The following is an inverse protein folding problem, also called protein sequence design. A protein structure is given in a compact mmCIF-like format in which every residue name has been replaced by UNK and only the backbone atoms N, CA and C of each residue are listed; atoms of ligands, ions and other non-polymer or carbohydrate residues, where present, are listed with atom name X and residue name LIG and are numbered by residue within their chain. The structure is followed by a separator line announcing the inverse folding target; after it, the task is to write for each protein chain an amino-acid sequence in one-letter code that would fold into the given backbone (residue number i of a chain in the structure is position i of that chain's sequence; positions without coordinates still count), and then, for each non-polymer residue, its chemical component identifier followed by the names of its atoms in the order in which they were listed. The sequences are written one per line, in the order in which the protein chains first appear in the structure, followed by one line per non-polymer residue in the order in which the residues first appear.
data_IF_831726611063
#
_entry.id   IF_831726611063
#
_cell.length_a   1.000
_cell.length_b   1.000
_cell.length_c   1.000
_cell.angle_alpha   90.00
_cell.angle_beta   90.00
_cell.angle_gamma   90.00
#
_symmetry.space_group_name_H-M   'P 1'
#
loop_
_entity.id
_entity.type
_entity.pdbx_description
1 polymer ?
#
# COMPACT_ATOMS: atom_id res chain seq x y z
N UNK A 1 -10.47 -31.26 -13.76
CA UNK A 1 -9.26 -30.78 -12.64
C UNK A 1 -7.73 -31.38 -12.61
N UNK A 2 -7.35 -30.01 -12.26
CA UNK A 2 -5.61 -30.08 -12.61
C UNK A 2 -5.12 -31.60 -11.79
N UNK A 3 -4.10 -32.24 -12.48
CA UNK A 3 -3.61 -33.32 -12.17
C UNK A 3 -2.19 -33.47 -12.94
N UNK A 4 -0.83 -33.28 -11.82
CA UNK A 4 -0.08 -33.44 -12.70
C UNK A 4 0.93 -32.08 -12.35
N UNK A 5 2.33 -31.90 -12.37
CA UNK A 5 3.31 -30.96 -12.71
C UNK A 5 3.25 -30.46 -13.80
N UNK A 6 3.58 -28.80 -13.81
CA UNK A 6 3.65 -28.05 -15.28
C UNK A 6 2.17 -27.47 -15.58
N UNK A 7 1.91 -26.90 -16.57
CA UNK A 7 1.25 -26.01 -17.47
C UNK A 7 -0.23 -26.92 -17.98
N UNK A 8 -1.00 -26.34 -17.52
CA UNK A 8 -2.46 -27.43 -17.68
C UNK A 8 -2.79 -27.48 -19.32
N UNK A 9 -2.35 -26.64 -19.85
CA UNK A 9 -2.43 -25.96 -21.16
C UNK A 9 -1.72 -27.05 -22.38
N UNK A 10 -0.64 -27.50 -21.65
CA UNK A 10 0.81 -28.41 -22.16
C UNK A 10 -0.20 -29.44 -22.19
N UNK A 11 -0.72 -30.11 -21.30
CA UNK A 11 -0.75 -31.49 -20.71
C UNK A 11 -1.86 -32.09 -21.61
N UNK A 12 -2.91 -30.99 -21.14
CA UNK A 12 -4.12 -31.38 -22.66
C UNK A 12 -3.92 -31.60 -23.96
N UNK A 13 -4.05 -32.74 -24.76
CA UNK A 13 -4.10 -32.96 -25.46
C UNK A 13 -5.23 -32.50 -26.46
N UNK A 14 -6.25 -32.63 -26.00
CA UNK A 14 -7.60 -32.35 -26.73
C UNK A 14 -8.00 -30.69 -26.67
N UNK A 15 -7.51 -30.14 -25.90
CA UNK A 15 -7.44 -28.72 -26.05
C UNK A 15 -6.54 -28.17 -26.69
N UNK A 16 -5.17 -28.88 -27.00
CA UNK A 16 -4.36 -28.17 -27.84
C UNK A 16 -4.76 -28.18 -29.61
N UNK A 17 -5.65 -29.33 -29.56
CA UNK A 17 -5.96 -29.41 -31.08
C UNK A 17 -7.56 -28.64 -31.46
N UNK A 18 -6.79 -28.30 -32.43
CA UNK A 18 -8.22 -27.04 -32.94
C UNK A 18 -7.87 -27.51 -35.07
N UNK A 19 -8.21 -26.40 -35.55
CA UNK A 19 -8.90 -26.05 -37.01
C UNK A 19 -7.96 -24.55 -37.13
N UNK A 20 -7.20 -24.79 -38.38
CA UNK A 20 -6.62 -23.56 -38.84
C UNK A 20 -8.33 -22.50 -39.56
N UNK A 21 -8.20 -21.09 -38.82
CA UNK A 21 -9.23 -20.28 -39.02
C UNK A 21 -9.20 -20.19 -41.09
N UNK A 22 -8.41 -19.87 -41.41
CA UNK A 22 -8.44 -19.35 -42.60
C UNK A 22 -8.59 -20.78 -43.98
N UNK A 23 -7.59 -21.99 -43.96
CA UNK A 23 -8.08 -22.79 -44.35
C UNK A 23 -8.58 -24.38 -43.92
N UNK A 24 -8.99 -24.36 -43.04
CA UNK A 24 -9.48 -25.29 -42.37
C UNK A 24 -9.00 -26.74 -41.87
N UNK A 25 -7.70 -26.53 -41.84
CA UNK A 25 -7.08 -28.03 -41.94
C UNK A 25 -6.83 -28.20 -40.30
N UNK A 26 -5.81 -29.36 -39.77
CA UNK A 26 -5.43 -29.47 -38.77
C UNK A 26 -4.57 -28.38 -38.35
N UNK A 27 -4.64 -28.52 -37.15
CA UNK A 27 -4.18 -27.34 -36.30
C UNK A 27 -3.42 -27.45 -34.67
N UNK A 28 -2.49 -26.80 -34.03
CA UNK A 28 -2.93 -27.00 -32.54
C UNK A 28 -2.52 -25.72 -32.11
N UNK A 29 -3.33 -25.34 -30.88
CA UNK A 29 -3.37 -24.18 -30.23
C UNK A 29 -2.01 -23.74 -29.70
N UNK A 30 -1.30 -22.46 -29.83
CA UNK A 30 -0.45 -22.04 -29.03
C UNK A 30 -0.40 -22.51 -27.61
N UNK A 31 0.98 -23.28 -26.57
CA UNK A 31 0.54 -23.38 -25.44
C UNK A 31 1.19 -22.95 -24.47
N UNK A 32 1.73 -21.49 -25.32
CA UNK A 32 2.49 -20.88 -23.84
C UNK A 32 1.82 -19.26 -23.80
N UNK A 33 1.69 -18.87 -22.92
CA UNK A 33 0.60 -17.72 -22.00
C UNK A 33 1.69 -16.51 -22.33
N UNK A 34 0.59 -15.50 -22.13
CA UNK A 34 1.97 -14.27 -21.92
C UNK A 34 2.39 -14.09 -21.11
N UNK A 35 3.34 -13.25 -21.18
CA UNK A 35 3.75 -12.65 -19.60
C UNK A 35 2.62 -11.89 -19.32
N UNK A 36 2.84 -12.02 -17.85
CA UNK A 36 2.06 -12.01 -16.69
C UNK A 36 1.56 -10.10 -16.66
N UNK A 37 2.96 -9.55 -16.95
CA UNK A 37 2.73 -8.32 -16.94
C UNK A 37 2.59 -7.19 -17.95
N UNK A 38 1.68 -8.52 -19.25
CA UNK A 38 1.17 -7.65 -20.61
C UNK A 38 -0.10 -7.12 -19.93
N UNK A 39 -0.71 -7.68 -19.49
CA UNK A 39 -2.16 -6.40 -19.14
C UNK A 39 -2.09 -5.55 -18.30
N UNK A 40 -0.81 -5.77 -16.90
CA UNK A 40 -0.59 -4.57 -16.18
C UNK A 40 0.23 -3.37 -16.22
N UNK A 41 0.48 -3.75 -17.88
CA UNK A 41 1.22 -3.05 -19.01
C UNK A 41 0.54 -1.48 -19.13
N UNK A 42 -1.00 -1.97 -19.29
CA UNK A 42 -1.86 -0.67 -20.00
C UNK A 42 -3.24 -0.67 -19.74
N UNK A 43 -3.48 -1.31 -18.26
CA UNK A 43 -4.57 -1.42 -17.40
C UNK A 43 -4.96 0.04 -17.38
N UNK A 44 -3.93 0.95 -16.77
CA UNK A 44 -4.67 2.29 -16.45
C UNK A 44 -5.29 2.98 -17.57
N UNK A 45 -4.92 2.77 -18.81
CA UNK A 45 -5.37 3.43 -19.70
C UNK A 45 -6.90 2.67 -20.15
N UNK A 46 -6.80 1.55 -20.48
CA UNK A 46 -8.40 1.15 -20.30
C UNK A 46 -9.22 1.55 -19.24
N UNK A 47 -9.13 1.41 -17.98
CA UNK A 47 -9.67 2.24 -17.10
C UNK A 47 -10.40 3.23 -17.64
N UNK A 48 -9.54 4.30 -18.32
CA UNK A 48 -10.08 5.96 -18.68
C UNK A 48 -11.24 5.48 -20.22
N UNK A 49 -11.66 4.18 -20.76
CA UNK A 49 -12.06 3.96 -21.69
C UNK A 49 -13.63 2.96 -21.62
N UNK A 50 -13.97 2.83 -20.40
CA UNK A 50 -14.98 1.59 -19.61
C UNK A 50 -16.13 1.50 -21.16
N UNK A 51 -15.88 0.26 -21.45
CA UNK A 51 -17.12 0.22 -22.68
C UNK A 51 -16.54 0.51 -24.12
N UNK A 52 -15.54 0.74 -24.13
CA UNK A 52 -14.89 0.84 -25.86
C UNK A 52 -14.58 -0.42 -26.28
N UNK A 53 -15.01 -0.55 -27.55
CA UNK A 53 -14.53 -1.66 -28.60
C UNK A 53 -13.36 -1.98 -28.76
N UNK A 54 -12.38 -1.09 -29.34
CA UNK A 54 -10.90 -0.70 -29.20
C UNK A 54 -10.56 -1.08 -28.10
N UNK A 55 -8.86 -0.80 -28.07
CA UNK A 55 -8.30 -0.90 -26.69
C UNK A 55 -8.25 0.21 -25.98
N UNK A 56 -8.69 1.34 -26.37
CA UNK A 56 -8.72 2.60 -25.46
C UNK A 56 -9.65 3.33 -26.63
N UNK A 57 -9.98 5.08 -26.16
CA UNK A 57 -10.77 5.67 -27.05
C UNK A 57 -10.14 7.33 -26.55
N UNK A 58 -10.78 8.11 -27.21
CA UNK A 58 -10.24 9.33 -26.88
C UNK A 58 -10.41 9.86 -25.84
N UNK A 59 -11.32 9.34 -24.87
CA UNK A 59 -10.99 9.41 -23.39
C UNK A 59 -10.10 9.95 -22.59
N UNK A 60 -9.26 8.28 -23.17
CA UNK A 60 -7.94 8.24 -22.69
C UNK A 60 -7.15 9.58 -22.49
N UNK A 61 -7.02 10.47 -23.96
CA UNK A 61 -6.53 11.75 -23.86
C UNK A 61 -6.64 12.75 -22.78
N UNK A 62 -7.90 12.39 -22.58
CA UNK A 62 -8.52 13.71 -20.87
C UNK A 62 -7.56 13.02 -19.98
N UNK A 63 -7.90 11.68 -19.40
CA UNK A 63 -7.63 11.43 -18.38
C UNK A 63 -6.12 11.12 -17.94
N UNK A 64 -4.86 10.85 -19.07
CA UNK A 64 -3.56 10.54 -19.45
C UNK A 64 -3.18 12.12 -19.82
N UNK A 65 -1.99 11.77 -18.55
CA UNK A 65 -0.91 10.77 -18.03
C UNK A 65 -1.37 11.14 -16.82
N UNK A 66 -1.47 9.87 -15.70
CA UNK A 66 -2.11 9.92 -14.79
C UNK A 66 -1.41 10.78 -13.73
N UNK A 67 -2.20 11.82 -12.71
CA UNK A 67 -1.75 12.66 -12.04
C UNK A 67 -0.80 12.35 -11.00
N UNK A 68 -1.06 10.90 -10.36
CA UNK A 68 0.13 10.42 -9.33
C UNK A 68 0.16 9.01 -9.48
N UNK A 69 0.85 8.23 -9.76
CA UNK A 69 1.21 7.01 -9.75
C UNK A 69 1.63 6.56 -8.44
N UNK A 70 1.27 5.46 -7.53
CA UNK A 70 1.55 5.31 -6.30
C UNK A 70 1.99 3.42 -6.40
N UNK A 71 2.50 2.88 -5.86
CA UNK A 71 2.95 1.75 -5.62
C UNK A 71 4.30 0.89 -4.85
N UNK A 72 4.27 -0.05 -5.01
CA UNK A 72 4.95 -0.53 -4.08
C UNK A 72 6.78 -0.48 -4.97
N UNK A 73 7.84 -0.34 -3.89
CA UNK A 73 9.22 -0.16 -4.91
C UNK A 73 9.56 -1.30 -5.76
N UNK A 74 9.30 -2.60 -4.80
CA UNK A 74 9.67 -3.84 -5.52
C UNK A 74 9.02 -3.76 -7.23
N UNK A 75 7.95 -2.81 -7.81
CA UNK A 75 7.42 -2.75 -9.01
C UNK A 75 8.55 -1.30 -9.44
N UNK A 76 9.46 -1.36 -9.41
CA UNK A 76 10.17 -0.03 -9.82
C UNK A 76 11.11 -0.31 -10.81
N UNK A 77 11.27 -1.55 -10.99
CA UNK A 77 12.05 -2.51 -12.27
C UNK A 77 11.13 -2.60 -13.58
N UNK A 78 10.40 -4.51 -13.61
CA UNK A 78 9.74 -4.90 -14.54
C UNK A 78 8.28 -3.98 -14.22
N UNK A 79 8.12 -3.78 -13.35
CA UNK A 79 6.47 -3.32 -13.58
C UNK A 79 6.47 -1.59 -14.37
N UNK A 80 6.84 -0.78 -13.63
CA UNK A 80 7.44 0.53 -13.87
C UNK A 80 7.85 0.48 -15.54
N UNK A 81 9.02 -0.49 -16.04
CA UNK A 81 9.54 -0.78 -16.95
C UNK A 81 8.16 -0.75 -18.32
N UNK A 82 7.81 -1.77 -18.22
CA UNK A 82 6.84 -2.08 -18.71
C UNK A 82 5.53 -1.15 -19.06
N UNK A 83 5.19 -0.65 -18.10
CA UNK A 83 4.36 0.28 -17.68
C UNK A 83 4.71 1.73 -18.96
N UNK A 84 5.84 2.10 -18.56
CA UNK A 84 6.35 3.42 -19.56
C UNK A 84 6.42 3.03 -20.92
N UNK A 85 7.38 1.64 -21.15
CA UNK A 85 7.70 1.24 -22.85
C UNK A 85 6.06 0.99 -23.23
N UNK A 86 5.10 0.05 -22.62
CA UNK A 86 3.60 0.16 -23.47
C UNK A 86 2.71 1.30 -24.05
N UNK A 87 2.72 2.48 -22.74
CA UNK A 87 2.45 3.69 -23.18
C UNK A 87 3.56 4.65 -24.04
N UNK A 88 4.50 4.16 -24.43
CA UNK A 88 5.24 4.50 -25.50
C UNK A 88 4.90 3.83 -26.95
N UNK A 89 4.62 2.92 -26.86
CA UNK A 89 3.80 2.15 -28.15
C UNK A 89 2.53 2.73 -28.61
N UNK A 90 1.24 2.89 -27.17
CA UNK A 90 0.66 3.36 -27.73
C UNK A 90 0.55 4.94 -28.05
N UNK A 91 1.32 5.60 -27.75
CA UNK A 91 1.50 6.84 -28.36
C UNK A 91 2.09 7.11 -29.86
N UNK A 92 3.53 5.94 -29.85
CA UNK A 92 3.68 5.88 -31.32
C UNK A 92 2.92 5.73 -32.32
N UNK A 93 1.69 4.70 -32.31
CA UNK A 93 0.86 3.96 -32.81
C UNK A 93 -1.05 5.16 -32.69
N UNK A 94 -0.66 6.18 -32.05
CA UNK A 94 -1.21 7.35 -32.69
C UNK A 94 -2.68 7.53 -31.20
N UNK A 95 -2.35 6.53 -30.18
CA UNK A 95 -3.70 5.90 -29.40
C UNK A 95 -3.67 7.45 -28.28
N UNK A 96 -2.29 7.26 -28.32
CA UNK A 96 -2.33 8.22 -26.89
C UNK A 96 -1.13 9.62 -27.45
N UNK A 97 -1.56 11.40 -26.21
CA UNK A 97 -0.64 11.93 -27.06
C UNK A 97 0.37 12.60 -26.38
N UNK A 98 0.12 11.82 -24.55
CA UNK A 98 1.77 12.18 -24.04
C UNK A 98 2.44 11.02 -24.05
N UNK A 99 3.84 11.74 -23.48
CA UNK A 99 5.29 10.91 -23.72
C UNK A 99 5.25 10.17 -22.65
N UNK A 100 4.88 9.79 -21.37
CA UNK A 100 4.98 9.48 -20.32
C UNK A 100 3.49 9.05 -19.62
N UNK A 101 3.17 7.67 -19.08
CA UNK A 101 1.89 7.53 -18.89
C UNK A 101 1.58 8.17 -17.26
N UNK A 102 2.93 8.76 -16.26
CA UNK A 102 2.68 9.52 -15.19
C UNK A 102 2.86 10.56 -15.14
N UNK A 103 2.70 12.08 -14.44
CA UNK A 103 3.20 12.71 -14.40
C UNK A 103 4.19 12.63 -13.18
N UNK A 104 4.05 11.82 -11.96
CA UNK A 104 4.82 11.83 -10.75
C UNK A 104 4.33 10.13 -10.24
N UNK A 105 5.49 9.67 -10.22
CA UNK A 105 5.68 8.23 -9.73
C UNK A 105 6.11 8.44 -8.12
N UNK A 106 5.71 7.32 -6.84
CA UNK A 106 5.76 7.45 -6.12
C UNK A 106 6.11 5.75 -5.38
N UNK A 107 7.53 5.15 -5.56
CA UNK A 107 7.29 3.71 -5.42
C UNK A 107 7.58 4.18 -3.56
N UNK A 108 6.41 3.25 -3.09
CA UNK A 108 6.84 3.06 -1.32
C UNK A 108 7.43 2.52 -1.17
N UNK A 109 8.51 2.63 0.14
CA UNK A 109 9.11 1.72 0.67
C UNK A 109 8.05 0.14 1.52
N UNK A 110 8.74 -0.92 1.87
CA UNK A 110 7.94 -2.50 2.63
C UNK A 110 7.20 -2.36 3.83
N UNK A 111 6.27 -2.49 3.78
CA UNK A 111 5.74 -2.89 5.28
C UNK A 111 6.47 -3.91 5.75
N UNK A 112 7.27 -4.32 6.68
CA UNK A 112 8.18 -5.00 7.83
C UNK A 112 7.44 -5.33 9.35
N UNK A 113 7.44 -6.32 9.38
CA UNK A 113 7.45 -6.85 10.75
C UNK A 113 8.21 -8.11 11.39
N UNK A 114 8.19 -8.22 12.67
CA UNK A 114 8.62 -9.13 13.40
C UNK A 114 8.62 -10.53 13.12
N UNK A 115 8.99 -11.81 12.88
CA UNK A 115 9.02 -13.26 12.79
C UNK A 115 8.96 -13.76 13.46
N UNK A 116 8.64 -14.88 13.57
CA UNK A 116 8.66 -15.80 14.82
C UNK A 116 8.50 -17.29 13.70
N UNK A 117 8.79 -17.98 14.45
CA UNK A 117 9.14 -19.79 13.83
C UNK A 117 9.36 -20.56 14.77
N UNK A 118 9.46 -21.99 14.77
CA UNK A 118 10.05 -23.00 15.23
C UNK A 118 10.39 -23.81 14.36
N UNK A 119 11.79 -24.64 14.58
CA UNK A 119 12.73 -25.37 13.65
C UNK A 119 11.90 -26.48 13.64
N UNK A 120 11.57 -27.67 12.81
CA UNK A 120 11.01 -28.60 13.05
C UNK A 120 12.24 -29.87 12.54
N UNK A 121 12.18 -30.54 13.09
CA UNK A 121 13.29 -31.99 13.16
C UNK A 121 13.57 -32.53 11.40
N UNK A 122 13.40 -31.91 10.57
CA UNK A 122 13.28 -32.51 9.37
C UNK A 122 14.00 -30.82 8.86
N UNK A 123 14.45 -29.64 9.55
CA UNK A 123 15.28 -28.81 8.99
C UNK A 123 14.11 -27.36 8.42
N UNK A 124 12.79 -27.70 8.73
CA UNK A 124 11.91 -26.92 7.91
C UNK A 124 11.45 -26.07 9.58
N UNK A 125 10.76 -24.99 8.74
CA UNK A 125 10.64 -24.01 9.58
C UNK A 125 8.66 -23.70 9.61
N UNK A 126 8.35 -23.96 11.09
CA UNK A 126 6.97 -23.43 11.49
C UNK A 126 6.96 -21.83 11.84
N UNK A 127 5.96 -21.02 10.71
CA UNK A 127 5.84 -19.85 11.27
C UNK A 127 4.55 -19.18 11.90
N UNK A 128 4.86 -18.41 12.60
CA UNK A 128 3.89 -17.84 13.91
C UNK A 128 3.55 -16.65 13.44
N UNK A 129 1.98 -16.44 13.25
CA UNK A 129 1.75 -14.67 13.16
C UNK A 129 2.08 -13.87 14.67
N UNK A 130 2.66 -12.95 14.51
CA UNK A 130 3.56 -11.91 15.80
C UNK A 130 2.04 -11.50 16.62
N UNK A 131 0.56 -11.54 16.30
CA UNK A 131 -0.77 -11.46 16.95
C UNK A 131 -1.03 -12.77 18.30
N UNK A 132 0.01 -13.95 18.03
CA UNK A 132 0.04 -14.95 18.37
C UNK A 132 0.64 -15.50 19.36
N UNK A 133 1.89 -14.40 19.22
CA UNK A 133 2.99 -14.54 20.16
C UNK A 133 3.46 -13.45 21.11
N UNK A 134 3.22 -14.09 22.55
CA UNK A 134 3.70 -12.89 23.73
C UNK A 134 5.20 -12.99 23.26
N UNK A 135 5.51 -11.54 23.72
CA UNK A 135 6.52 -11.04 23.34
C UNK A 135 7.14 -10.78 24.90
N UNK A 136 8.27 -10.85 24.76
CA UNK A 136 9.38 -9.95 26.36
C UNK A 136 10.31 -8.99 25.56
N UNK A 137 10.68 -7.72 26.73
CA UNK A 137 11.14 -6.84 26.43
C UNK A 137 12.11 -6.73 27.10
N UNK A 138 13.69 -6.07 26.91
CA UNK A 138 14.40 -6.05 27.87
C UNK A 138 14.20 -4.74 28.76
N UNK A 139 15.09 -4.18 29.65
CA UNK A 139 14.61 -2.97 30.06
C UNK A 139 15.17 -1.39 29.11
N UNK A 140 15.80 -1.80 27.60
CA UNK A 140 15.49 -0.92 26.81
C UNK A 140 14.42 -0.60 25.95
N UNK A 141 13.47 -1.70 25.96
CA UNK A 141 12.31 -2.16 24.81
C UNK A 141 13.19 -2.93 24.14
N UNK A 142 13.91 -3.58 23.94
CA UNK A 142 14.46 -4.68 23.06
C UNK A 142 13.75 -6.08 23.23
N UNK A 143 13.52 -6.68 22.27
CA UNK A 143 13.05 -8.36 21.79
C UNK A 143 13.42 -9.05 22.44
N UNK A 144 13.47 -9.56 23.36
CA UNK A 144 14.42 -10.23 24.92
C UNK A 144 14.29 -11.87 24.45
N UNK A 145 12.67 -11.96 24.53
CA UNK A 145 11.94 -13.68 23.89
C UNK A 145 10.23 -13.57 23.97
N UNK A 146 10.62 -14.69 23.35
CA UNK A 146 8.82 -14.59 22.54
C UNK A 146 8.26 -16.26 22.76
N UNK A 147 7.14 -16.12 23.34
CA UNK A 147 6.34 -17.68 23.53
C UNK A 147 5.25 -17.22 22.81
N UNK A 148 4.75 -18.59 22.20
CA UNK A 148 3.48 -18.80 21.44
C UNK A 148 2.41 -18.78 22.45
N UNK A 149 1.33 -18.19 22.39
CA UNK A 149 0.30 -18.21 23.29
C UNK A 149 -0.61 -19.37 23.48
N UNK A 150 -1.17 -19.78 22.62
CA UNK A 150 -1.96 -20.95 22.10
C UNK A 150 -1.09 -22.40 22.76
N UNK A 151 0.34 -22.70 23.07
CA UNK A 151 0.74 -24.05 23.93
C UNK A 151 2.16 -23.61 24.78
N UNK A 152 1.84 -21.85 25.05
CA UNK A 152 3.09 -21.78 26.14
C UNK A 152 4.43 -21.85 25.60
N UNK A 153 4.83 -22.23 24.44
CA UNK A 153 6.11 -22.42 24.77
C UNK A 153 6.86 -21.98 23.70
N UNK A 154 8.38 -21.45 23.75
CA UNK A 154 9.16 -20.59 23.41
C UNK A 154 9.16 -20.66 21.66
N UNK A 155 9.41 -19.81 21.06
CA UNK A 155 9.51 -19.38 19.51
C UNK A 155 10.97 -18.69 19.36
N UNK A 156 11.76 -19.12 18.39
CA UNK A 156 12.81 -18.29 18.00
C UNK A 156 12.37 -16.93 17.02
N UNK A 157 13.09 -15.89 17.10
CA UNK A 157 12.54 -14.47 16.41
C UNK A 157 14.06 -14.60 15.17
N UNK A 158 13.11 -14.72 14.32
CA UNK A 158 13.91 -14.50 13.24
C UNK A 158 14.58 -13.29 12.88
N UNK A 159 13.97 -11.82 13.36
CA UNK A 159 14.38 -10.69 12.89
C UNK A 159 12.84 -9.82 12.37
N UNK A 160 13.15 -9.02 11.79
CA UNK A 160 12.34 -7.84 11.22
C UNK A 160 12.49 -7.88 9.44
N UNK A 161 11.57 -8.46 8.66
CA UNK A 161 11.34 -8.67 7.76
C UNK A 161 10.21 -8.02 6.86
N UNK A 162 10.19 -8.22 5.53
CA UNK A 162 8.89 -7.70 4.54
C UNK A 162 7.53 -8.95 5.26
N UNK A 163 6.76 -8.38 5.29
CA UNK A 163 5.81 -8.74 5.36
C UNK A 163 5.33 -9.60 4.12
N UNK A 164 4.87 -10.96 4.56
CA UNK A 164 4.70 -12.22 3.70
C UNK A 164 3.64 -13.44 3.77
N UNK A 165 3.09 -13.94 3.25
CA UNK A 165 2.44 -14.73 3.67
C UNK A 165 2.96 -16.19 4.03
N UNK A 166 4.39 -16.26 3.20
CA UNK A 166 5.29 -17.69 3.34
C UNK A 166 5.59 -17.48 5.09
N UNK A 167 5.86 -16.03 5.90
CA UNK A 167 6.26 -16.02 7.07
C UNK A 167 5.22 -15.80 7.64
N UNK A 168 4.38 -15.83 7.66
CA UNK A 168 2.98 -15.28 8.16
C UNK A 168 3.00 -14.17 9.36
N UNK A 169 3.74 -13.04 8.84
CA UNK A 169 3.93 -11.76 9.30
C UNK A 169 3.36 -10.93 9.52
N UNK A 170 2.19 -10.81 8.45
CA UNK A 170 1.16 -10.06 8.14
C UNK A 170 0.06 -9.58 8.85
N UNK A 171 -0.18 -8.22 8.94
CA UNK A 171 -0.93 -7.89 10.20
C UNK A 171 -2.62 -7.96 9.17
N UNK A 172 -3.18 -8.11 9.79
CA UNK A 172 -4.42 -8.08 9.14
C UNK A 172 -5.74 -7.05 8.97
N UNK A 173 -5.61 -5.82 8.19
CA UNK A 173 -6.28 -4.62 8.60
C UNK A 173 -7.68 -4.73 8.99
N UNK A 174 -8.15 -5.47 8.97
CA UNK A 174 -9.43 -5.77 9.37
C UNK A 174 -9.87 -5.77 10.32
N UNK A 175 -8.90 -6.66 11.42
CA UNK A 175 -8.86 -6.80 12.54
C UNK A 175 -8.52 -5.41 13.41
N UNK A 176 -7.32 -4.82 12.88
CA UNK A 176 -6.89 -3.52 13.45
C UNK A 176 -8.07 -2.43 13.17
N UNK A 177 -8.92 -1.98 12.19
CA UNK A 177 -10.45 -1.40 11.72
C UNK A 177 -11.12 -1.28 13.05
N UNK A 178 -11.29 -3.15 12.87
CA UNK A 178 -12.50 -3.17 14.35
C UNK A 178 -12.15 -2.80 15.39
N UNK A 179 -10.70 -2.94 15.93
CA UNK A 179 -10.22 -2.73 17.45
C UNK A 179 -9.99 -1.00 17.44
N UNK A 180 -9.50 -0.08 16.89
CA UNK A 180 -8.99 1.09 16.46
C UNK A 180 -9.34 2.28 15.41
N UNK A 181 -10.24 1.15 14.78
CA UNK A 181 -11.29 2.18 13.70
C UNK A 181 -10.19 2.90 12.35
N UNK A 182 -10.64 2.82 11.05
CA UNK A 182 -10.39 3.09 10.23
C UNK A 182 -9.27 4.21 10.46
N UNK A 183 -9.72 5.67 10.86
CA UNK A 183 -9.00 6.47 10.61
C UNK A 183 -7.78 6.55 11.64
N UNK A 184 -7.68 5.60 12.56
CA UNK A 184 -6.83 5.26 13.33
C UNK A 184 -5.39 4.55 12.68
N UNK A 185 -5.80 3.63 11.96
CA UNK A 185 -5.38 2.93 11.42
C UNK A 185 -4.26 3.43 10.07
N UNK A 186 -5.09 4.21 9.38
CA UNK A 186 -4.66 5.22 8.05
C UNK A 186 -4.00 6.62 8.70
N UNK A 187 -4.23 6.63 9.79
CA UNK A 187 -3.31 8.10 10.28
C UNK A 187 -1.74 7.42 11.10
N UNK A 188 -1.70 6.04 11.17
CA UNK A 188 -0.89 5.67 11.68
C UNK A 188 0.16 5.03 10.68
N UNK A 189 -0.51 4.63 9.69
CA UNK A 189 0.23 4.28 8.37
C UNK A 189 1.20 5.87 7.97
N UNK A 190 0.42 6.67 7.96
CA UNK A 190 0.93 7.65 7.35
C UNK A 190 1.97 8.26 8.37
N UNK A 191 1.87 8.19 9.50
CA UNK A 191 2.65 8.59 10.42
C UNK A 191 4.26 8.35 10.85
N UNK A 192 3.94 6.66 10.51
CA UNK A 192 5.01 5.66 10.83
C UNK A 192 6.48 5.71 10.23
N UNK A 193 6.41 6.09 9.26
CA UNK A 193 7.59 6.25 8.00
C UNK A 193 7.26 7.52 6.68
N UNK A 194 8.31 8.22 5.97
CA UNK A 194 8.05 8.63 5.13
C UNK A 194 7.33 7.63 3.73
N UNK A 195 7.01 8.13 3.02
CA UNK A 195 6.31 6.74 2.19
C UNK A 195 7.16 6.21 1.34
N UNK A 196 8.47 6.86 0.63
CA UNK A 196 9.68 6.14 0.67
C UNK A 196 10.26 5.19 0.94
N UNK A 197 10.73 5.07 2.63
CA UNK A 197 11.09 4.27 3.47
C UNK A 197 9.92 3.65 4.29
N UNK A 198 10.77 1.98 4.25
CA UNK A 198 9.89 1.05 5.08
C UNK A 198 9.25 1.33 5.98
N UNK A 199 7.84 0.99 6.47
CA UNK A 199 7.46 1.13 7.73
C UNK A 199 7.27 -0.23 8.33
N UNK A 200 7.91 0.12 9.52
CA UNK A 200 7.64 -0.78 10.73
C UNK A 200 6.66 -0.58 11.47
N UNK A 201 5.77 -1.77 11.62
CA UNK A 201 4.62 -2.13 12.35
C UNK A 201 4.81 -2.02 13.23
N UNK A 202 3.75 -1.25 14.08
CA UNK A 202 4.09 -1.12 15.70
C UNK A 202 2.49 -1.12 16.25
N UNK A 203 2.00 -2.21 17.07
CA UNK A 203 0.91 -1.74 17.95
C UNK A 203 0.86 -0.65 18.56
N UNK A 204 1.50 -0.64 19.23
CA UNK A 204 1.85 0.87 20.27
C UNK A 204 2.37 1.93 19.47
N UNK A 205 2.36 1.83 18.33
CA UNK A 205 2.36 2.96 17.42
C UNK A 205 0.72 3.01 17.11
N UNK A 206 -0.34 2.44 17.08
CA UNK A 206 -1.27 2.58 16.25
C UNK A 206 -1.98 3.02 17.66
N UNK A 207 -2.05 2.13 18.92
CA UNK A 207 -2.99 2.82 20.33
C UNK A 207 -2.24 4.00 20.27
N UNK A 208 -1.00 4.79 20.05
CA UNK A 208 -0.53 6.33 20.16
C UNK A 208 -1.72 6.81 19.21
N UNK A 209 -1.89 6.89 18.15
CA UNK A 209 -2.83 7.45 17.28
C UNK A 209 -4.33 7.10 17.54
N UNK A 210 -4.40 6.40 18.26
CA UNK A 210 -5.49 6.34 18.49
C UNK A 210 -6.25 6.99 19.73
N UNK A 211 -5.13 7.09 20.65
CA UNK A 211 -5.15 8.42 22.14
C UNK A 211 -5.52 9.64 21.44
N UNK A 212 -4.33 9.80 20.41
CA UNK A 212 -4.25 11.34 19.71
C UNK A 212 -5.61 11.56 19.15
N UNK A 213 -6.59 10.73 18.50
CA UNK A 213 -7.42 11.01 17.44
C UNK A 213 -8.73 11.55 18.73
N UNK A 214 -8.66 10.61 19.83
CA UNK A 214 -9.78 9.95 21.05
C UNK A 214 -9.67 11.57 21.44
N UNK A 215 -8.10 12.53 21.96
CA UNK A 215 -7.82 13.87 22.49
C UNK A 215 -8.66 15.30 21.50
N UNK A 216 -8.88 14.90 20.24
CA UNK A 216 -8.83 16.18 19.27
C UNK A 216 -10.26 15.78 19.36
N UNK A 217 -10.51 14.84 19.17
CA UNK A 217 -12.81 14.68 18.71
C UNK A 217 -13.27 15.17 20.18
N UNK A 218 -12.68 15.00 21.30
CA UNK A 218 -13.24 15.56 22.52
C UNK A 218 -12.87 17.26 22.78
N UNK A 219 -12.10 17.68 22.03
CA UNK A 219 -11.61 19.20 22.11
C UNK A 219 -12.45 20.03 21.34
N UNK A 220 -12.39 19.44 20.07
CA UNK A 220 -13.55 19.98 18.99
C UNK A 220 -15.11 19.37 19.75
N UNK A 221 -15.57 18.69 20.27
CA UNK A 221 -17.03 18.29 20.89
C UNK A 221 -16.86 19.64 22.03
N UNK A 222 -16.03 19.61 23.16
CA UNK A 222 -16.08 20.70 23.89
C UNK A 222 -16.30 21.73 23.06
N UNK A 223 -15.70 22.66 21.90
CA UNK A 223 -16.13 23.50 21.55
C UNK A 223 -17.09 23.73 20.82
N UNK A 224 -17.89 22.79 20.27
CA UNK A 224 -18.64 22.82 19.33
C UNK A 224 -20.16 23.30 20.92
N UNK A 225 -19.99 22.60 21.67
CA UNK A 225 -21.19 22.64 22.67
C UNK A 225 -20.70 23.85 23.17
N UNK A 226 -19.88 24.55 23.45
CA UNK A 226 -19.96 26.04 23.42
C UNK A 226 -21.00 27.33 22.65
N UNK A 227 -21.32 26.56 21.63
CA UNK A 227 -22.11 27.26 20.18
C UNK A 227 -21.01 27.92 19.42
N UNK A 228 -21.86 28.99 18.90
CA UNK A 228 -21.31 30.06 18.01
C UNK A 228 -20.22 30.87 18.28
N UNK A 229 -18.71 31.26 18.47
CA UNK A 229 -17.78 31.54 18.55
C UNK A 229 -18.37 33.22 17.82
N UNK A 230 -18.24 34.23 18.48
CA UNK A 230 -18.04 35.52 17.93
C UNK A 230 -17.20 35.54 16.67
N UNK A 231 -17.21 37.01 15.97
CA UNK A 231 -16.13 37.04 14.53
C UNK A 231 -15.08 37.19 15.71
N UNK A 232 -13.92 36.63 14.74
CA UNK A 232 -12.06 37.01 15.38
C UNK A 232 -12.24 38.00 15.52
N UNK A 233 -12.10 39.38 16.68
CA UNK A 233 -10.79 40.55 16.46
C UNK A 233 -9.74 40.65 16.53
N UNK A 234 -8.87 40.51 15.53
CA UNK A 234 -7.50 40.32 15.59
C UNK A 234 -6.80 41.13 16.05
N UNK A 235 -7.09 42.20 16.18
CA UNK A 235 -6.06 43.78 16.86
C UNK A 235 -7.04 43.29 18.54
N UNK A 236 -7.65 42.80 19.25
CA UNK A 236 -8.02 43.07 20.13
C UNK A 236 -7.62 41.72 21.28
N UNK A 237 -6.98 40.95 20.24
CA UNK A 237 -6.33 39.78 21.18
C UNK A 237 -4.75 40.09 21.67
N UNK A 238 -5.14 39.79 22.97
CA UNK A 238 -3.71 39.25 24.10
C UNK A 238 -2.53 38.96 23.15
N UNK A 239 -1.69 39.23 23.82
CA UNK A 239 0.13 38.80 23.15
C UNK A 239 0.27 37.46 23.30
N UNK A 240 -0.14 36.64 24.10
CA UNK A 240 -0.22 35.27 24.29
C UNK A 240 -1.51 34.37 23.07
N UNK A 241 -2.41 35.29 22.79
CA UNK A 241 -3.26 34.38 21.70
C UNK A 241 -2.92 34.95 20.23
N UNK A 242 -2.17 35.66 20.29
CA UNK A 242 -1.76 36.57 18.81
C UNK A 242 -0.46 35.86 18.36
N UNK A 243 0.78 35.00 19.65
CA UNK A 243 1.40 34.32 19.46
C UNK A 243 1.39 32.78 19.03
N UNK A 244 -0.06 31.75 19.52
CA UNK A 244 -1.03 31.10 19.52
C UNK A 244 -1.29 31.21 18.12
N UNK A 245 -1.72 32.36 17.45
CA UNK A 245 -2.37 32.31 16.35
C UNK A 245 -1.57 32.40 15.09
N UNK A 246 -0.11 33.00 15.40
CA UNK A 246 0.64 32.75 14.79
C UNK A 246 1.14 31.12 14.72
N UNK A 247 1.15 30.64 15.18
CA UNK A 247 2.15 29.54 15.40
C UNK A 247 1.49 28.60 14.98
N UNK A 248 0.07 28.82 14.95
CA UNK A 248 -1.24 27.54 14.21
C UNK A 248 -1.56 28.34 12.75
N UNK A 249 -1.30 29.34 12.35
CA UNK A 249 -0.99 29.62 10.78
C UNK A 249 0.11 29.44 9.77
N UNK A 250 1.58 29.20 10.84
CA UNK A 250 2.54 28.97 10.49
C UNK A 250 2.87 27.09 10.88
N UNK A 251 1.89 26.40 11.09
CA UNK A 251 1.52 25.24 11.35
C UNK A 251 0.63 24.33 10.07
N UNK A 252 -0.27 25.53 10.07
CA UNK A 252 -1.35 24.93 8.64
C UNK A 252 -0.13 25.38 7.22
N UNK A 253 0.63 26.28 7.38
CA UNK A 253 1.54 26.38 6.04
C UNK A 253 2.06 25.23 5.80
N UNK A 254 2.90 24.61 6.84
CA UNK A 254 3.82 23.68 7.15
C UNK A 254 3.14 22.74 6.86
N UNK A 255 2.28 22.16 7.55
CA UNK A 255 1.39 20.94 6.91
C UNK A 255 1.08 21.04 5.59
N UNK A 256 0.19 21.90 5.00
CA UNK A 256 -0.15 22.29 3.42
C UNK A 256 0.99 21.73 2.65
N UNK A 257 2.57 22.44 3.02
CA UNK A 257 3.49 21.87 1.83
C UNK A 257 3.73 20.72 2.30
N UNK A 258 3.75 19.90 3.47
CA UNK A 258 4.41 18.82 3.75
C UNK A 258 3.18 17.74 3.10
N UNK A 259 1.96 17.88 2.73
CA UNK A 259 1.01 16.95 2.29
C UNK A 259 1.14 17.43 0.64
N UNK A 260 0.90 18.35 0.16
CA UNK A 260 1.14 19.10 -1.11
C UNK A 260 2.07 18.54 -2.19
N UNK A 261 3.29 19.09 -1.52
CA UNK A 261 4.48 18.91 -2.19
C UNK A 261 5.50 18.45 -2.22
N UNK A 262 5.65 18.04 -0.37
CA UNK A 262 6.75 17.15 -0.19
C UNK A 262 6.63 15.82 0.02
N UNK A 263 5.34 15.24 0.35
CA UNK A 263 4.52 14.24 0.55
C UNK A 263 5.28 13.71 2.03
N UNK A 264 5.59 14.66 2.35
CA UNK A 264 6.35 14.30 4.05
C UNK A 264 5.04 13.89 4.97
N UNK A 265 4.27 13.03 4.78
CA UNK A 265 3.16 13.02 6.13
C UNK A 265 3.58 12.75 7.50
N UNK A 266 4.54 12.12 7.74
CA UNK A 266 5.05 11.75 9.03
C UNK A 266 5.55 13.17 9.66
N UNK A 267 6.07 13.62 8.78
CA UNK A 267 6.61 15.47 9.59
C UNK A 267 5.24 15.98 9.76
N UNK A 268 4.45 15.90 9.19
CA UNK A 268 2.41 16.98 9.41
C UNK A 268 1.91 16.49 10.00
N UNK A 269 1.67 14.98 10.35
CA UNK A 269 1.50 14.30 11.76
C UNK A 269 2.25 14.73 13.21
N UNK A 270 3.26 14.74 12.85
CA UNK A 270 3.99 14.55 14.08
C UNK A 270 3.84 16.69 14.64
#
# INVERSE_FOLDING_TARGET
AFSGTGSPIKTDPEWRKTRCPQCGGAAERETDTFDTFMESSWYYARYTSPGAQDLIDERANYWLPVDQYIGGIEHAIMHLMYFRFYHKLMRDAGLVNSDEPASNLLCQGMVIADTFYRSEADGSKTWFNPADVAIETDARGKLSGATLIADGKPVEIGGTEKMSKSKNNGVDPQTMVDKFGADTVRLFSMFAAPPEQSLDWSESGVEGMYRFLRRLWAQVGRHVDQGVCPPLDAGALAAEAKTLRRQLHETIHKVGDDYGRRLTFNTAIA
#
